data_IF_110440510209
#
_entry.id   IF_110440510209
#
_cell.length_a   1.000
_cell.length_b   1.000
_cell.length_c   1.000
_cell.angle_alpha   90.00
_cell.angle_beta   90.00
_cell.angle_gamma   90.00
#
_symmetry.space_group_name_H-M   'P 1'
#
loop_
_entity.id
_entity.type
_entity.pdbx_description
1 polymer ?
#
# COMPACT_ATOMS: atom_id res chain seq x y z
N UNK A 1 9.76 -5.11 8.29
CA UNK A 1 9.12 -4.71 7.28
C UNK A 1 8.26 -5.55 6.54
N UNK A 2 6.58 -5.21 5.82
CA UNK A 2 6.21 -6.14 5.37
C UNK A 2 6.77 -6.83 4.08
N UNK A 3 7.71 -6.10 3.12
CA UNK A 3 8.45 -6.31 2.58
C UNK A 3 9.56 -7.31 2.49
N UNK A 4 10.61 -6.91 3.73
CA UNK A 4 11.14 -7.56 4.66
C UNK A 4 11.50 -8.58 5.12
N UNK A 5 10.24 -9.15 5.40
CA UNK A 5 10.03 -10.41 6.91
C UNK A 5 10.04 -11.87 5.71
N UNK A 6 9.11 -11.58 4.47
CA UNK A 6 8.66 -12.66 3.53
C UNK A 6 9.27 -12.15 2.37
N UNK A 7 9.87 -13.15 1.72
CA UNK A 7 10.13 -12.84 0.20
C UNK A 7 8.86 -13.15 -0.27
N UNK A 8 7.59 -12.61 -0.73
CA UNK A 8 6.80 -12.67 -1.38
C UNK A 8 6.74 -13.42 -2.62
N UNK A 9 5.91 -14.67 -2.88
CA UNK A 9 5.61 -14.76 -4.36
C UNK A 9 5.13 -13.91 -5.08
N UNK A 10 5.08 -14.36 -6.19
CA UNK A 10 4.58 -13.05 -7.34
C UNK A 10 3.06 -13.40 -7.16
N UNK A 11 2.74 -14.28 -6.89
CA UNK A 11 1.01 -14.18 -6.65
C UNK A 11 0.76 -13.30 -5.27
N UNK A 12 1.37 -13.77 -4.15
CA UNK A 12 1.44 -12.66 -3.15
C UNK A 12 1.38 -11.02 -3.30
N UNK A 13 2.62 -10.74 -3.89
CA UNK A 13 3.01 -9.70 -4.14
C UNK A 13 2.07 -8.91 -5.17
N UNK A 14 1.37 -9.69 -6.27
CA UNK A 14 0.20 -8.84 -6.98
C UNK A 14 -1.11 -8.95 -6.21
N UNK A 15 -0.96 -10.12 -5.65
CA UNK A 15 -2.99 -9.61 -4.46
C UNK A 15 -2.11 -8.45 -3.45
N UNK A 16 -1.47 -8.04 -2.78
CA UNK A 16 -0.78 -6.92 -1.83
C UNK A 16 -0.74 -5.72 -3.12
N UNK A 17 -0.39 -5.75 -4.22
CA UNK A 17 -0.36 -4.58 -4.79
C UNK A 17 -1.43 -3.94 -5.54
N UNK A 18 -2.56 -5.04 -5.48
CA UNK A 18 -3.97 -4.69 -5.51
C UNK A 18 -4.84 -4.06 -4.40
N UNK A 19 -4.31 -4.92 -2.97
CA UNK A 19 -4.89 -4.30 -1.91
C UNK A 19 -4.54 -2.73 -1.26
N UNK A 20 -3.36 -2.81 -1.63
CA UNK A 20 -2.76 -1.19 -1.55
C UNK A 20 -3.50 -0.12 -2.31
N UNK A 21 -3.66 -0.93 -3.64
CA UNK A 21 -4.33 -0.16 -4.39
C UNK A 21 -5.63 0.43 -4.49
N UNK A 22 -6.78 -0.83 -3.74
CA UNK A 22 -8.23 -0.44 -2.86
C UNK A 22 -7.62 -0.07 -2.14
N UNK A 23 -7.11 0.13 -1.18
CA UNK A 23 -6.84 1.06 0.08
C UNK A 23 -6.77 2.36 0.13
N UNK A 24 -5.46 2.54 -1.02
CA UNK A 24 -5.33 4.17 -1.02
C UNK A 24 -6.88 4.56 -2.20
N UNK A 25 -7.31 4.53 -2.88
CA UNK A 25 -8.57 4.55 -3.42
C UNK A 25 -9.99 4.91 -2.36
N UNK A 26 -9.79 4.12 -1.66
CA UNK A 26 -10.71 4.16 -0.11
C UNK A 26 -11.08 5.26 0.44
N UNK A 27 -9.48 5.66 1.13
CA UNK A 27 -9.16 6.28 1.87
C UNK A 27 -9.07 8.13 1.24
N UNK A 28 -8.72 7.61 -0.22
CA UNK A 28 -8.69 9.18 -0.72
C UNK A 28 -10.14 9.61 -1.32
N UNK A 29 -10.72 8.82 -1.49
CA UNK A 29 -12.43 9.04 -1.79
C UNK A 29 -13.16 9.59 -0.18
N UNK A 30 -12.95 8.98 1.18
CA UNK A 30 -13.33 9.22 2.41
C UNK A 30 -12.63 10.67 2.76
N UNK A 31 -11.64 10.61 2.73
CA UNK A 31 -11.22 12.07 3.18
C UNK A 31 -10.61 13.11 2.08
N UNK A 32 -11.23 12.82 1.23
CA UNK A 32 -11.54 13.87 -0.02
C UNK A 32 -9.39 14.09 -0.04
N UNK A 33 -8.15 13.40 0.22
CA UNK A 33 -7.19 13.59 -0.11
C UNK A 33 -6.62 13.13 -1.86
N UNK A 34 -5.33 13.47 -2.14
CA UNK A 34 -5.18 12.85 -2.97
C UNK A 34 -4.27 11.49 -2.88
N UNK A 35 -4.32 10.53 -3.72
CA UNK A 35 -4.00 9.18 -4.17
C UNK A 35 -2.14 9.61 -3.06
N UNK A 36 -1.84 10.04 -4.45
CA UNK A 36 -0.05 9.99 -3.98
C UNK A 36 0.39 10.57 -2.91
N UNK A 37 -0.21 11.46 -1.87
CA UNK A 37 -0.11 11.76 -0.29
C UNK A 37 -0.50 10.09 0.54
N UNK A 38 -1.64 9.62 -0.08
CA UNK A 38 -1.96 8.76 0.85
C UNK A 38 -1.39 7.97 0.46
N UNK A 39 -0.65 7.15 -0.78
CA UNK A 39 -0.03 6.24 -0.94
C UNK A 39 1.45 6.41 -0.39
N UNK A 40 1.73 7.39 -0.19
CA UNK A 40 3.40 7.78 0.25
C UNK A 40 3.37 7.71 2.13
N UNK A 41 2.61 8.43 2.56
CA UNK A 41 2.17 7.81 4.00
C UNK A 41 2.08 6.40 3.98
N UNK A 42 1.17 5.61 3.55
CA UNK A 42 0.99 3.67 3.77
C UNK A 42 2.13 3.40 3.19
N UNK A 43 2.69 3.94 2.68
CA UNK A 43 4.65 3.28 1.80
C UNK A 43 5.97 3.57 3.07
N UNK A 44 5.64 4.71 3.76
CA UNK A 44 6.28 5.17 4.72
C UNK A 44 5.74 3.87 6.31
N UNK A 45 4.36 3.98 6.76
CA UNK A 45 3.78 3.01 7.56
C UNK A 45 4.22 1.41 7.16
N UNK A 46 3.87 1.33 6.30
CA UNK A 46 4.08 -0.45 6.05
C UNK A 46 5.05 -0.84 5.66
N UNK A 47 6.14 -0.28 4.96
CA UNK A 47 7.46 -0.44 4.39
C UNK A 47 8.55 0.67 4.57
N UNK A 48 8.45 0.92 6.03
CA UNK A 48 9.65 1.45 6.66
C UNK A 48 11.22 1.00 5.89
N UNK A 49 11.96 2.16 5.74
CA UNK A 49 13.06 0.94 5.38
C UNK A 49 13.84 0.16 6.77
#
# INVERSE_FOLDING_TARGET
SLRGDKDLSYGEKKMMDKALAMLVAEISAAASRETGDVESELSQLLMPN
#
